data_IF_652267407195
#
_entry.id   IF_652267407195
#
_cell.length_a   1.000
_cell.length_b   1.000
_cell.length_c   1.000
_cell.angle_alpha   90.00
_cell.angle_beta   90.00
_cell.angle_gamma   90.00
#
_symmetry.space_group_name_H-M   'P 1'
#
loop_
_entity.id
_entity.type
_entity.pdbx_description
1 polymer ?
#
# COMPACT_ATOMS: atom_id res chain seq x y z
N UNK A 1 -18.13 48.57 -1.07
CA UNK A 1 -17.74 47.26 -1.57
C UNK A 1 -16.24 46.99 -0.91
N UNK A 2 -16.24 45.84 0.03
CA UNK A 2 -14.91 45.39 0.29
C UNK A 2 -15.34 43.69 0.42
N UNK A 3 -14.39 43.10 -1.04
CA UNK A 3 -14.96 42.18 -1.31
C UNK A 3 -13.52 41.69 -2.03
N UNK A 4 -12.59 42.40 -2.69
CA UNK A 4 -11.30 42.07 -3.11
C UNK A 4 -9.85 42.18 -2.33
N UNK A 5 -9.62 42.72 -1.10
CA UNK A 5 -8.89 42.98 0.15
C UNK A 5 -8.57 41.26 0.52
N UNK A 6 -9.69 40.79 0.77
CA UNK A 6 -9.52 39.07 1.36
C UNK A 6 -9.16 38.12 0.32
N UNK A 7 -9.13 38.07 -0.76
CA UNK A 7 -8.87 37.24 -2.25
C UNK A 7 -6.97 37.30 -2.40
N UNK A 8 -6.81 38.70 -1.85
CA UNK A 8 -5.25 39.30 -2.09
C UNK A 8 -4.41 38.30 -0.59
N UNK A 9 -4.89 38.43 0.44
CA UNK A 9 -4.74 38.23 1.64
C UNK A 9 -4.85 36.54 1.62
N UNK A 10 -5.49 35.84 1.26
CA UNK A 10 -5.41 34.40 1.60
C UNK A 10 -3.95 34.09 0.36
N UNK A 11 -4.53 34.90 -1.10
CA UNK A 11 -3.19 34.04 -1.64
C UNK A 11 -1.56 34.52 -0.76
N UNK A 12 -1.50 36.14 -0.48
CA UNK A 12 -0.21 36.27 0.28
C UNK A 12 -0.28 35.44 1.32
N UNK A 13 -0.78 34.72 1.80
CA UNK A 13 -0.95 33.70 3.50
C UNK A 13 -0.24 32.54 3.35
N UNK A 14 -0.93 32.09 1.97
CA UNK A 14 -0.66 30.48 1.16
C UNK A 14 0.59 30.79 0.71
N UNK A 15 1.57 31.91 0.28
CA UNK A 15 2.56 31.85 -0.62
C UNK A 15 3.78 32.42 0.81
N UNK A 16 3.19 32.95 1.47
CA UNK A 16 4.05 32.91 3.03
C UNK A 16 4.18 31.80 4.02
N UNK A 17 2.71 31.29 4.44
CA UNK A 17 2.81 29.79 4.68
C UNK A 17 3.87 28.47 3.61
N UNK A 18 3.81 28.68 2.66
CA UNK A 18 4.63 27.88 1.95
C UNK A 18 6.41 28.55 1.96
N UNK A 19 6.47 29.54 1.42
CA UNK A 19 7.74 30.30 1.99
C UNK A 19 8.86 29.89 3.20
N UNK A 20 7.37 30.37 4.23
CA UNK A 20 8.00 29.89 5.96
C UNK A 20 8.39 28.07 5.72
N UNK A 21 7.02 27.48 5.67
CA UNK A 21 7.57 26.09 5.49
C UNK A 21 9.05 25.20 4.70
N UNK A 22 8.69 26.45 3.27
CA UNK A 22 10.19 25.83 2.66
C UNK A 22 11.72 26.14 3.18
N UNK A 23 11.91 27.50 3.78
CA UNK A 23 12.70 27.58 4.35
C UNK A 23 13.22 27.11 5.87
N UNK A 24 12.07 26.33 6.55
CA UNK A 24 12.12 25.73 8.15
C UNK A 24 12.89 24.25 7.44
N UNK A 25 12.27 23.59 6.07
CA UNK A 25 12.58 22.55 5.80
C UNK A 25 13.81 22.58 4.77
N UNK A 26 14.44 23.33 3.98
CA UNK A 26 15.87 24.04 3.58
C UNK A 26 17.06 23.80 4.39
N UNK A 27 16.93 23.37 5.76
CA UNK A 27 17.81 23.06 6.47
C UNK A 27 17.81 21.76 7.03
N UNK A 28 16.84 21.30 6.55
CA UNK A 28 16.81 19.35 7.11
C UNK A 28 16.64 18.93 5.77
N UNK A 29 17.28 18.71 4.66
CA UNK A 29 17.15 17.57 3.51
C UNK A 29 17.75 16.60 4.11
N UNK A 30 16.86 15.52 5.16
CA UNK A 30 16.90 14.26 5.05
C UNK A 30 16.01 13.46 4.41
N UNK A 31 16.40 13.14 3.86
CA UNK A 31 16.10 11.58 2.87
C UNK A 31 15.82 10.67 3.84
N UNK A 32 14.84 10.44 4.13
CA UNK A 32 13.85 9.46 5.33
C UNK A 32 13.78 7.98 4.49
N UNK A 33 13.99 8.39 3.12
CA UNK A 33 13.59 6.79 2.12
C UNK A 33 15.28 6.20 2.13
N UNK A 34 15.98 6.94 2.63
CA UNK A 34 17.27 5.70 2.92
C UNK A 34 17.39 4.87 4.26
N UNK A 35 16.43 5.34 5.08
CA UNK A 35 16.04 4.35 6.44
C UNK A 35 15.44 3.09 5.87
N UNK A 36 16.15 2.05 6.05
CA UNK A 36 16.27 0.50 6.29
C UNK A 36 15.66 0.35 7.58
N UNK A 37 14.43 -0.56 7.81
CA UNK A 37 14.12 -0.95 9.41
C UNK A 37 14.31 -2.41 9.22
N UNK A 38 14.38 -3.39 10.09
CA UNK A 38 14.46 -4.75 10.21
C UNK A 38 13.16 -5.47 9.94
N UNK A 39 13.04 -6.33 8.86
CA UNK A 39 11.40 -6.71 8.15
C UNK A 39 11.38 -7.41 9.78
N UNK A 40 10.10 -8.11 10.20
CA UNK A 40 9.48 -8.41 11.04
C UNK A 40 9.81 -9.83 10.80
N UNK A 41 10.05 -10.63 12.14
CA UNK A 41 9.75 -12.25 11.52
C UNK A 41 9.37 -13.22 10.54
N UNK A 42 7.60 -12.25 10.46
CA UNK A 42 6.60 -13.20 9.83
C UNK A 42 7.01 -13.15 8.58
N UNK A 43 7.94 -12.27 8.03
CA UNK A 43 8.01 -11.93 6.39
C UNK A 43 9.25 -12.36 6.10
N UNK A 44 10.05 -13.30 6.95
CA UNK A 44 11.42 -13.54 6.68
C UNK A 44 11.88 -14.47 5.33
N UNK A 45 10.59 -15.55 5.31
CA UNK A 45 10.59 -16.30 4.07
C UNK A 45 10.09 -15.43 2.88
N UNK A 46 9.49 -14.81 2.95
CA UNK A 46 9.89 -13.47 1.60
C UNK A 46 10.80 -12.98 1.29
N UNK A 47 11.89 -12.31 1.96
CA UNK A 47 13.28 -11.41 2.16
C UNK A 47 14.16 -13.17 1.41
N UNK A 48 13.90 -14.26 2.06
CA UNK A 48 14.61 -15.40 1.44
C UNK A 48 14.24 -16.45 0.17
N UNK A 49 12.87 -16.08 -0.08
CA UNK A 49 12.63 -16.44 -1.50
C UNK A 49 13.01 -15.22 -2.85
N UNK A 50 12.90 -13.92 -2.38
CA UNK A 50 13.37 -13.44 -3.21
C UNK A 50 14.61 -13.18 -4.00
N UNK A 51 14.49 -12.93 -5.33
CA UNK A 51 16.35 -12.72 -5.93
C UNK A 51 16.83 -11.57 -5.63
N UNK A 52 18.57 -11.83 -5.37
CA UNK A 52 18.78 -10.55 -5.11
C UNK A 52 19.00 -9.30 -5.45
N UNK A 53 18.59 -9.05 -6.61
CA UNK A 53 17.98 -7.75 -7.42
C UNK A 53 16.52 -7.09 -6.75
N UNK A 54 15.50 -7.92 -6.62
CA UNK A 54 14.37 -7.86 -6.01
C UNK A 54 14.80 -7.56 -4.59
N UNK A 55 15.40 -8.16 -4.04
CA UNK A 55 15.84 -7.91 -2.01
C UNK A 55 16.42 -6.50 -2.56
N UNK A 56 17.48 -6.09 -3.13
CA UNK A 56 18.36 -4.67 -3.14
C UNK A 56 17.50 -3.77 -3.52
N UNK A 57 15.94 -3.65 -4.62
CA UNK A 57 14.90 -3.14 -5.14
C UNK A 57 14.14 -2.65 -3.94
N UNK A 58 13.72 -3.78 -2.70
CA UNK A 58 13.23 -3.38 -2.17
C UNK A 58 14.12 -3.34 -0.54
N UNK A 59 15.15 -2.76 -0.61
CA UNK A 59 15.97 -2.24 0.47
C UNK A 59 16.14 -1.24 0.67
N UNK A 60 17.23 -0.94 -0.71
CA UNK A 60 18.00 0.44 -1.27
C UNK A 60 17.31 0.88 -2.39
N UNK A 61 16.25 0.32 -3.40
CA UNK A 61 15.78 0.79 -4.24
C UNK A 61 14.44 1.64 -4.97
N UNK A 62 14.32 1.96 -6.19
CA UNK A 62 13.26 2.61 -6.13
C UNK A 62 12.09 2.62 -4.82
N UNK A 63 11.58 0.92 -5.11
CA UNK A 63 10.25 0.60 -4.67
C UNK A 63 10.54 0.94 -3.38
N UNK A 64 11.09 0.45 -2.57
CA UNK A 64 12.22 0.89 -1.28
C UNK A 64 11.34 2.49 -0.77
N UNK A 65 12.17 3.39 -1.45
CA UNK A 65 11.76 4.66 -1.59
C UNK A 65 10.25 4.76 -1.76
N UNK A 66 9.29 4.76 -2.64
CA UNK A 66 8.34 4.16 -2.91
C UNK A 66 7.12 3.89 -1.29
N UNK A 67 7.49 2.41 -1.07
CA UNK A 67 6.90 2.19 0.48
C UNK A 67 6.99 3.50 1.37
N UNK A 68 8.32 3.90 1.49
CA UNK A 68 8.83 4.67 2.74
C UNK A 68 7.78 5.96 2.41
N UNK A 69 7.77 6.30 1.01
CA UNK A 69 6.89 8.01 0.77
C UNK A 69 5.84 7.19 1.40
N UNK A 70 4.77 6.37 0.54
CA UNK A 70 3.62 5.90 0.66
C UNK A 70 3.23 5.68 2.09
N UNK A 71 4.11 5.04 2.98
CA UNK A 71 4.24 4.65 4.67
C UNK A 71 3.66 5.95 5.64
N UNK A 72 4.52 6.97 4.91
CA UNK A 72 4.77 8.43 5.60
C UNK A 72 3.25 8.98 5.49
N UNK A 73 2.86 9.09 4.10
CA UNK A 73 1.94 9.57 3.73
C UNK A 73 0.27 9.24 4.12
N UNK A 74 0.36 7.79 4.45
CA UNK A 74 -0.74 7.47 5.02
C UNK A 74 -0.69 6.93 6.51
N UNK A 75 0.63 7.83 7.29
CA UNK A 75 0.37 7.17 8.64
C UNK A 75 -0.41 7.28 9.92
N UNK A 76 -1.01 8.40 9.27
CA UNK A 76 -2.00 8.72 10.48
C UNK A 76 -3.80 8.53 10.23
N UNK A 77 -3.83 8.19 8.59
CA UNK A 77 -5.30 7.55 8.51
C UNK A 77 -4.93 5.79 8.69
N UNK A 78 -3.76 5.46 8.85
CA UNK A 78 -4.01 3.60 8.50
C UNK A 78 -4.49 3.19 9.61
N UNK A 79 -5.44 2.06 9.97
CA UNK A 79 -6.05 1.60 10.99
C UNK A 79 -5.33 0.73 11.38
N UNK A 80 -5.22 0.71 12.87
CA UNK A 80 -4.35 0.12 14.07
C UNK A 80 -4.65 -1.65 13.70
N UNK A 81 -3.87 -2.21 12.67
CA UNK A 81 -4.65 -3.53 13.05
C UNK A 81 -2.84 -4.26 12.98
N UNK A 82 -2.31 -4.80 14.33
CA UNK A 82 -1.12 -5.12 14.51
C UNK A 82 -1.16 -6.92 13.97
N UNK A 83 -2.22 -7.67 14.93
CA UNK A 83 -2.40 -8.81 14.59
C UNK A 83 -2.96 -9.29 12.89
N UNK A 84 -3.23 -8.17 12.23
CA UNK A 84 -3.60 -8.99 10.81
C UNK A 84 -2.57 -8.97 10.56
N UNK A 85 -1.56 -7.74 10.04
CA UNK A 85 -0.04 -7.42 9.44
C UNK A 85 0.90 -8.84 10.21
N UNK A 86 0.73 -9.04 11.18
CA UNK A 86 1.19 -10.52 11.61
C UNK A 86 1.22 -11.64 11.23
N UNK A 87 -0.36 -11.81 11.16
CA UNK A 87 -0.96 -12.69 9.83
C UNK A 87 -0.85 -13.31 9.06
N UNK A 88 -1.06 -11.93 8.13
CA UNK A 88 -0.60 -11.28 6.84
C UNK A 88 0.83 -11.89 6.26
N UNK A 89 1.96 -11.88 7.65
CA UNK A 89 3.23 -11.85 7.28
C UNK A 89 3.71 -13.65 7.08
N UNK A 90 3.08 -14.37 8.49
CA UNK A 90 3.13 -15.39 8.46
C UNK A 90 2.37 -16.28 7.18
N UNK A 91 1.05 -15.75 6.93
CA UNK A 91 0.27 -16.43 5.62
C UNK A 91 1.03 -16.50 4.28
N UNK A 92 1.63 -14.70 4.14
CA UNK A 92 2.40 -14.25 2.78
C UNK A 92 3.94 -15.23 2.58
N UNK A 93 4.51 -15.30 3.62
CA UNK A 93 5.46 -16.09 3.77
C UNK A 93 5.37 -18.11 3.90
N UNK A 94 3.70 -18.76 3.93
CA UNK A 94 3.73 -19.79 3.77
C UNK A 94 3.28 -19.76 2.40
N UNK A 95 2.74 -18.77 1.74
CA UNK A 95 2.22 -18.99 0.57
C UNK A 95 3.84 -19.05 -0.62
N UNK A 96 4.38 -18.02 0.04
CA UNK A 96 5.77 -17.94 -0.53
C UNK A 96 6.58 -19.23 -1.09
N UNK A 97 6.51 -19.90 0.37
CA UNK A 97 6.98 -21.47 0.33
C UNK A 97 6.56 -22.42 -0.49
N UNK A 98 5.48 -22.19 -0.67
CA UNK A 98 4.41 -22.96 -1.41
C UNK A 98 4.47 -22.62 -3.21
N UNK A 99 4.12 -21.63 -3.40
CA UNK A 99 4.71 -20.89 -4.71
C UNK A 99 6.57 -21.59 -5.64
N UNK A 100 7.44 -21.36 -4.39
CA UNK A 100 8.73 -22.26 -4.44
C UNK A 100 8.98 -23.23 -4.49
N UNK A 101 7.90 -24.22 -3.87
CA UNK A 101 8.13 -25.89 -4.30
C UNK A 101 7.37 -26.20 -5.11
N UNK A 102 6.38 -25.59 -5.79
CA UNK A 102 5.40 -25.46 -6.99
C UNK A 102 6.39 -25.75 -8.15
N UNK A 103 7.11 -23.99 -8.47
CA UNK A 103 7.85 -23.70 -9.11
C UNK A 103 9.30 -25.04 -9.47
N UNK A 104 9.69 -25.53 -8.04
CA UNK A 104 10.96 -26.29 -8.17
C UNK A 104 10.61 -27.67 -8.72
N UNK A 105 9.15 -27.89 -8.21
CA UNK A 105 8.66 -29.14 -9.41
C UNK A 105 8.21 -28.76 -11.24
N UNK A 106 8.20 -28.26 -11.20
CA UNK A 106 8.11 -27.57 -12.36
C UNK A 106 9.13 -27.55 -13.23
N UNK A 107 10.24 -26.65 -12.55
CA UNK A 107 11.77 -26.62 -12.99
C UNK A 107 12.53 -27.56 -13.73
N UNK A 108 11.53 -28.57 -12.59
CA UNK A 108 12.97 -30.15 -13.29
C UNK A 108 12.55 -30.77 -14.41
N UNK A 109 11.46 -30.11 -15.21
CA UNK A 109 10.75 -30.48 -16.68
C UNK A 109 11.76 -29.87 -17.13
N UNK A 110 11.75 -28.91 -17.41
CA UNK A 110 13.00 -27.68 -18.65
C UNK A 110 14.23 -27.26 -18.04
N UNK A 111 15.12 -28.11 -18.54
CA UNK A 111 16.50 -27.67 -18.21
C UNK A 111 17.68 -27.02 -18.58
N UNK A 112 16.70 -26.33 -19.25
CA UNK A 112 17.68 -25.88 -20.45
C UNK A 112 17.92 -24.26 -21.08
N UNK A 113 16.94 -23.14 -20.33
CA UNK A 113 16.94 -22.00 -20.28
C UNK A 113 16.81 -20.96 -18.97
N UNK A 114 17.89 -20.70 -18.40
CA UNK A 114 17.26 -20.46 -17.06
C UNK A 114 17.96 -18.97 -16.54
N UNK A 115 18.72 -18.45 -17.49
CA UNK A 115 19.85 -17.00 -16.43
C UNK A 115 18.49 -16.29 -16.00
N UNK A 116 17.94 -15.84 -17.61
CA UNK A 116 16.71 -14.59 -17.03
C UNK A 116 15.81 -15.21 -16.07
N UNK A 117 15.65 -16.17 -15.93
CA UNK A 117 14.72 -17.04 -14.73
C UNK A 117 15.66 -17.24 -13.06
N UNK A 118 17.04 -16.67 -13.44
CA UNK A 118 17.45 -16.25 -12.03
C UNK A 118 17.61 -15.26 -12.17
N UNK A 119 17.84 -14.10 -12.23
CA UNK A 119 17.92 -12.73 -11.77
C UNK A 119 16.57 -12.17 -11.62
N UNK A 120 15.44 -12.58 -13.01
CA UNK A 120 13.85 -12.16 -12.49
C UNK A 120 12.80 -12.89 -12.69
N UNK A 121 13.02 -14.02 -12.41
CA UNK A 121 12.09 -15.15 -12.21
C UNK A 121 12.06 -15.33 -10.71
N UNK A 122 10.83 -16.63 -10.33
CA UNK A 122 10.09 -16.75 -9.04
C UNK A 122 9.30 -15.63 -8.74
N UNK A 123 9.05 -15.85 -7.09
CA UNK A 123 7.47 -14.84 -6.79
C UNK A 123 7.86 -13.71 -6.81
N UNK A 124 7.18 -12.63 -7.54
CA UNK A 124 7.38 -11.39 -7.05
C UNK A 124 6.48 -10.80 -5.67
N UNK A 125 7.51 -11.03 -4.56
CA UNK A 125 6.78 -10.06 -3.70
C UNK A 125 7.78 -9.23 -2.99
N UNK A 126 8.27 -8.40 -3.98
CA UNK A 126 8.90 -7.10 -3.89
C UNK A 126 8.58 -5.93 -2.66
N UNK A 127 6.86 -5.64 -3.30
CA UNK A 127 6.64 -4.94 -2.86
C UNK A 127 6.19 -5.05 -1.15
N UNK A 128 5.73 -6.12 -0.98
CA UNK A 128 5.88 -6.94 0.51
C UNK A 128 7.04 -6.50 1.44
N UNK A 129 7.92 -7.12 0.78
CA UNK A 129 9.82 -7.12 1.29
C UNK A 129 9.31 -5.37 1.24
N UNK A 130 9.56 -4.26 0.59
CA UNK A 130 9.97 -3.18 0.65
C UNK A 130 9.02 -2.87 1.68
N UNK A 131 7.49 -3.00 1.86
CA UNK A 131 6.64 -2.64 2.83
C UNK A 131 7.16 -2.81 4.44
N UNK A 132 7.69 -4.07 4.55
CA UNK A 132 8.36 -5.14 5.83
C UNK A 132 9.79 -3.96 6.24
N UNK A 133 10.45 -3.76 5.19
CA UNK A 133 11.60 -3.08 5.40
C UNK A 133 11.24 -1.24 5.58
N UNK A 134 10.50 -0.52 5.19
CA UNK A 134 10.47 0.66 5.54
C UNK A 134 9.67 0.98 6.61
N UNK A 135 8.84 0.78 6.99
CA UNK A 135 8.15 1.41 7.86
C UNK A 135 6.30 0.36 8.40
N UNK A 136 6.00 0.82 9.57
CA UNK A 136 5.00 0.39 10.28
C UNK A 136 3.89 0.41 9.23
N UNK A 137 3.48 1.53 9.07
CA UNK A 137 2.19 1.97 8.04
C UNK A 137 2.89 1.56 6.56
N UNK A 138 3.69 1.44 6.21
CA UNK A 138 3.78 0.82 4.91
C UNK A 138 3.09 -0.78 4.52
N UNK A 139 3.25 -1.38 5.37
CA UNK A 139 1.98 -2.72 5.14
C UNK A 139 0.92 -2.66 4.75
N UNK A 140 0.39 -2.02 5.38
CA UNK A 140 -1.33 -1.78 5.37
C UNK A 140 -1.29 -0.97 4.15
N UNK A 141 -0.02 0.10 3.82
CA UNK A 141 -0.46 0.44 2.31
C UNK A 141 -0.40 -0.19 1.02
N UNK A 142 0.27 -1.35 1.60
CA UNK A 142 0.87 -2.36 0.62
C UNK A 142 -0.45 -3.30 0.37
N UNK A 143 -1.11 -3.26 1.51
CA UNK A 143 -2.73 -4.02 1.55
C UNK A 143 -4.14 -3.22 0.83
N UNK A 144 -3.80 -2.16 0.89
CA UNK A 144 -4.26 -1.27 -0.04
C UNK A 144 -3.98 -1.27 -1.43
N UNK A 145 -2.74 -1.45 -1.74
CA UNK A 145 -2.21 -1.91 -3.23
C UNK A 145 -2.73 -3.34 -3.96
N UNK A 146 -2.86 -3.99 -2.94
CA UNK A 146 -3.20 -5.48 -3.34
C UNK A 146 -4.73 -5.11 -3.83
N UNK A 147 -5.87 -4.31 -2.76
CA UNK A 147 -7.40 -3.91 -2.95
C UNK A 147 -7.11 -2.93 -4.35
N UNK A 148 -6.72 -2.25 -4.46
CA UNK A 148 -6.48 -1.85 -5.72
C UNK A 148 -6.03 -2.59 -7.11
N UNK A 149 -5.39 -3.13 -7.14
CA UNK A 149 -4.88 -3.95 -7.86
C UNK A 149 -5.68 -4.97 -8.49
N UNK A 150 -6.27 -5.64 -7.35
CA UNK A 150 -7.55 -6.61 -7.69
C UNK A 150 -8.98 -6.14 -8.49
N UNK A 151 -8.98 -4.91 -8.16
CA UNK A 151 -9.99 -4.08 -8.50
C UNK A 151 -10.21 -3.60 -10.09
N UNK A 152 -8.63 -2.89 -10.20
CA UNK A 152 -8.77 -1.97 -12.06
C UNK A 152 -7.48 -2.60 -11.98
N UNK A 153 -7.40 -2.16 -13.42
CA UNK A 153 -6.47 -2.88 -14.72
C UNK A 153 -5.27 -1.82 -14.22
N UNK A 154 -3.35 -2.18 -14.66
CA UNK A 154 -3.06 -1.49 -14.12
C UNK A 154 -2.51 0.20 -14.87
N UNK A 155 -3.62 -0.13 -15.87
CA UNK A 155 -3.38 1.64 -16.08
C UNK A 155 -4.35 2.78 -15.29
N UNK A 156 -5.31 1.76 -14.81
CA UNK A 156 -6.29 2.81 -13.94
C UNK A 156 -5.74 2.88 -12.71
N UNK A 157 -5.30 2.00 -12.25
CA UNK A 157 -4.70 1.49 -10.98
C UNK A 157 -3.94 2.97 -10.68
N UNK A 158 -2.81 2.54 -11.85
CA UNK A 158 -1.78 3.57 -11.62
C UNK A 158 -2.65 5.24 -11.67
N UNK A 159 -3.38 5.71 -12.37
CA UNK A 159 -4.17 6.73 -12.35
C UNK A 159 -4.91 6.84 -10.94
N UNK A 160 -5.25 5.83 -10.19
CA UNK A 160 -6.51 6.06 -8.92
C UNK A 160 -5.15 6.54 -8.01
N UNK A 161 -3.64 5.71 -7.84
CA UNK A 161 -2.76 6.14 -7.35
C UNK A 161 -2.47 7.26 -6.91
N UNK A 162 -2.36 8.24 -8.51
CA UNK A 162 -2.11 9.23 -8.62
C UNK A 162 -3.19 10.58 -7.82
N UNK A 163 -4.51 10.43 -8.05
CA UNK A 163 -5.47 10.72 -7.62
C UNK A 163 -5.55 10.79 -6.00
N UNK A 164 -4.86 9.56 -5.33
CA UNK A 164 -5.49 9.38 -3.98
C UNK A 164 -3.98 9.84 -3.42
N UNK A 165 -2.66 9.58 -3.96
CA UNK A 165 -2.17 10.62 -3.39
C UNK A 165 -2.22 12.19 -3.18
N UNK A 166 -2.69 12.67 -4.47
CA UNK A 166 -2.90 14.36 -4.73
C UNK A 166 -3.84 14.46 -3.67
N UNK A 167 -4.87 13.57 -3.34
CA UNK A 167 -5.76 13.97 -2.70
C UNK A 167 -5.16 13.62 -0.71
N UNK A 168 -4.68 13.22 -0.98
CA UNK A 168 -4.22 12.72 0.55
C UNK A 168 -3.29 13.80 1.16
N UNK A 169 -2.31 14.65 -0.19
CA UNK A 169 -1.62 15.64 -0.02
C UNK A 169 -2.18 17.04 0.36
N UNK A 170 -3.78 17.48 -0.32
CA UNK A 170 -4.17 18.46 0.03
C UNK A 170 -4.82 18.21 1.23
N UNK A 171 -5.29 17.31 2.00
CA UNK A 171 -5.98 16.96 3.16
C UNK A 171 -5.53 17.30 4.25
N UNK A 172 -3.68 16.77 4.55
CA UNK A 172 -2.64 16.86 4.99
C UNK A 172 -2.23 18.35 5.31
N UNK A 173 -2.31 19.13 4.03
CA UNK A 173 -1.89 20.92 3.98
C UNK A 173 -2.87 21.22 4.64
N UNK A 174 -4.53 20.94 4.06
CA UNK A 174 -5.53 21.60 4.89
C UNK A 174 -5.15 21.86 6.45
N UNK A 175 -5.08 20.02 7.08
CA UNK A 175 -4.83 19.84 8.45
C UNK A 175 -3.71 20.81 8.91
N UNK A 176 -2.64 20.98 8.32
CA UNK A 176 -1.74 21.93 8.61
C UNK A 176 -1.86 23.35 9.18
N UNK A 177 -2.68 23.95 7.46
CA UNK A 177 -3.40 25.31 7.55
C UNK A 177 -4.38 25.51 9.60
N UNK A 178 -5.20 23.91 9.73
CA UNK A 178 -6.01 24.26 10.40
C UNK A 178 -5.43 24.14 12.27
N UNK A 179 -3.82 23.83 12.05
CA UNK A 179 -3.28 23.77 13.08
C UNK A 179 -2.85 22.45 13.90
N UNK A 180 -3.31 21.31 13.13
CA UNK A 180 -3.02 20.92 13.74
C UNK A 180 -1.28 19.81 13.90
N UNK A 181 -0.94 19.53 14.45
CA UNK A 181 0.51 18.88 14.86
C UNK A 181 0.90 17.43 13.75
N UNK A 182 0.99 17.21 12.67
CA UNK A 182 2.13 16.12 12.21
C UNK A 182 3.12 15.71 12.58
N UNK A 183 3.72 14.68 12.59
CA UNK A 183 4.77 13.73 13.03
C UNK A 183 5.65 14.31 11.29
N UNK A 184 7.02 15.06 11.87
CA UNK A 184 7.98 15.33 10.81
C UNK A 184 8.24 14.71 9.50
N UNK A 185 8.01 13.21 9.62
CA UNK A 185 7.60 12.81 8.42
C UNK A 185 6.57 12.34 7.44
N UNK A 186 5.79 12.99 8.09
CA UNK A 186 4.74 13.39 7.00
C UNK A 186 4.79 14.85 6.47
N UNK A 187 4.65 15.82 6.95
CA UNK A 187 5.70 17.03 6.89
C UNK A 187 6.60 16.91 5.53
N UNK A 188 7.76 16.16 5.68
CA UNK A 188 8.35 15.94 4.54
C UNK A 188 8.05 15.24 3.38
N UNK A 189 7.18 13.99 3.98
CA UNK A 189 6.16 12.76 2.73
C UNK A 189 5.84 14.38 1.84
N UNK A 190 5.21 14.75 2.31
CA UNK A 190 3.79 15.88 0.96
C UNK A 190 4.79 16.47 0.54
N UNK A 191 6.00 16.77 0.63
CA UNK A 191 6.91 17.94 -0.38
C UNK A 191 7.04 16.69 -1.50
N UNK A 192 7.46 15.31 -1.19
CA UNK A 192 8.15 14.38 -2.05
C UNK A 192 7.18 14.38 -3.38
N UNK A 193 7.69 13.94 -4.40
CA UNK A 193 7.16 13.74 -5.40
C UNK A 193 7.05 12.18 -5.44
N UNK A 194 6.23 11.32 -5.97
CA UNK A 194 5.88 10.00 -5.99
C UNK A 194 5.66 9.55 -8.13
N UNK A 195 6.24 9.67 -8.36
CA UNK A 195 6.00 10.01 -10.37
C UNK A 195 4.85 8.48 -10.41
N UNK A 196 4.25 8.58 -11.30
CA UNK A 196 3.86 7.67 -11.80
C UNK A 196 3.86 6.24 -12.31
N UNK A 197 5.45 6.18 -12.21
CA UNK A 197 6.36 5.43 -12.84
C UNK A 197 6.47 4.00 -11.85
N UNK A 198 6.44 4.99 -10.72
CA UNK A 198 7.32 4.49 -9.63
C UNK A 198 5.32 3.75 -9.29
N UNK A 199 4.60 4.61 -9.21
CA UNK A 199 3.21 3.72 -8.76
C UNK A 199 2.98 2.57 -9.54
N UNK A 200 3.23 2.39 -10.75
CA UNK A 200 3.19 1.56 -11.54
C UNK A 200 3.93 0.64 -11.36
N UNK A 201 5.24 0.83 -11.11
CA UNK A 201 5.81 -0.63 -10.61
C UNK A 201 5.18 -0.88 -8.89
N UNK A 202 5.46 -0.27 -8.18
CA UNK A 202 4.24 -0.77 -6.82
C UNK A 202 3.26 -1.56 -7.39
N UNK A 203 1.99 -0.88 -8.04
CA UNK A 203 1.13 -1.93 -8.64
C UNK A 203 1.26 -3.23 -9.02
N UNK A 204 2.23 -2.90 -10.36
CA UNK A 204 2.75 -4.25 -10.45
C UNK A 204 3.61 -5.05 -9.76
N UNK A 205 4.26 -4.83 -8.69
CA UNK A 205 4.42 -5.65 -7.91
C UNK A 205 3.44 -6.18 -6.74
N UNK A 206 2.54 -5.39 -6.35
CA UNK A 206 1.39 -6.08 -5.33
C UNK A 206 0.32 -7.30 -6.33
N UNK A 207 0.34 -6.73 -8.03
CA UNK A 207 -0.34 -7.61 -9.04
C UNK A 207 0.15 -8.82 -9.00
N UNK A 208 1.84 -8.79 -9.49
CA UNK A 208 2.35 -10.16 -9.44
C UNK A 208 2.13 -10.88 -8.51
N UNK A 209 2.51 -10.46 -7.33
CA UNK A 209 2.08 -11.22 -5.51
C UNK A 209 0.61 -12.09 -5.94
N UNK A 210 -0.05 -11.17 -5.72
CA UNK A 210 -1.57 -11.47 -6.03
C UNK A 210 -1.78 -12.57 -6.91
N UNK A 211 -1.34 -13.04 -8.21
CA UNK A 211 -1.38 -13.56 -9.49
C UNK A 211 -0.66 -15.02 -8.60
N UNK A 212 0.52 -14.69 -7.94
CA UNK A 212 1.47 -15.85 -7.39
C UNK A 212 0.74 -16.63 -6.30
N UNK A 213 0.28 -16.01 -5.51
CA UNK A 213 -0.80 -16.33 -4.19
C UNK A 213 -2.25 -16.82 -4.95
N UNK A 214 -2.83 -16.53 -5.39
CA UNK A 214 -3.72 -17.21 -6.48
C UNK A 214 -3.20 -18.65 -7.16
N UNK A 215 -2.54 -18.97 -7.91
CA UNK A 215 -2.00 -19.81 -8.02
C UNK A 215 -1.50 -21.27 -7.24
N UNK A 216 -1.86 -21.06 -5.89
CA UNK A 216 -1.63 -22.13 -5.11
C UNK A 216 -2.63 -21.89 -4.33
N UNK A 217 -3.65 -20.57 -4.18
CA UNK A 217 -5.12 -20.79 -3.21
C UNK A 217 -6.21 -20.47 -4.01
N UNK A 218 -6.07 -20.62 -4.98
CA UNK A 218 -7.15 -20.96 -6.37
C UNK A 218 -8.52 -21.30 -5.74
N UNK A 219 -8.13 -22.77 -4.86
CA UNK A 219 -9.77 -22.99 -4.55
C UNK A 219 -10.67 -22.21 -3.16
N UNK A 220 -9.48 -21.78 -2.26
CA UNK A 220 -9.88 -20.72 -1.41
C UNK A 220 -10.69 -19.71 -1.90
N UNK A 221 -9.77 -19.09 -2.56
CA UNK A 221 -9.96 -17.58 -3.00
C UNK A 221 -11.49 -17.69 -4.19
N UNK A 222 -11.62 -19.50 -4.66
CA UNK A 222 -13.02 -19.29 -5.79
C UNK A 222 -14.34 -19.57 -4.23
N UNK A 223 -14.05 -20.49 -3.72
CA UNK A 223 -14.76 -20.80 -2.57
C UNK A 223 -15.17 -19.14 -1.61
N UNK A 224 -13.92 -18.41 -1.17
CA UNK A 224 -14.32 -17.35 -1.05
C UNK A 224 -15.35 -15.96 -1.66
N UNK A 225 -14.98 -16.26 -2.90
CA UNK A 225 -15.96 -14.84 -3.93
C UNK A 225 -17.91 -16.10 -4.38
N UNK A 226 -17.68 -17.21 -3.85
CA UNK A 226 -18.78 -17.45 -4.18
C UNK A 226 -19.66 -17.12 -2.58
N UNK A 227 -19.49 -17.39 -1.43
CA UNK A 227 -20.06 -16.80 -0.37
C UNK A 227 -19.91 -15.40 -0.44
N UNK A 228 -18.83 -14.90 -1.09
CA UNK A 228 -19.28 -12.67 -0.80
C UNK A 228 -20.27 -12.68 -2.14
N UNK A 229 -20.13 -13.20 -3.05
CA UNK A 229 -21.38 -13.28 -4.25
C UNK A 229 -22.80 -13.81 -3.69
N UNK A 230 -23.03 -14.29 -2.88
CA UNK A 230 -24.15 -14.87 -2.15
C UNK A 230 -25.10 -13.96 -0.87
N UNK A 231 -23.89 -13.22 -0.57
CA UNK A 231 -24.39 -12.14 0.29
C UNK A 231 -25.14 -11.26 -0.23
N UNK A 232 -26.02 -10.72 0.23
CA UNK A 232 -27.24 -9.21 0.07
C UNK A 232 -26.50 -8.85 1.20
N UNK A 233 -25.38 -7.62 0.40
CA UNK A 233 -24.62 -6.20 0.95
C UNK A 233 -25.72 -5.39 0.34
N UNK A 234 -25.66 -4.27 1.28
CA UNK A 234 -26.25 -3.14 0.48
C UNK A 234 -25.28 -2.13 -0.11
N UNK A 235 -25.24 -2.01 -1.27
CA UNK A 235 -24.07 -0.87 -1.34
C UNK A 235 -24.60 0.19 -1.45
N UNK A 236 -24.05 1.11 0.28
CA UNK A 236 -24.39 2.42 0.24
C UNK A 236 -23.88 3.21 -0.48
N UNK A 237 -24.62 4.27 -1.30
CA UNK A 237 -24.43 4.96 -2.41
C UNK A 237 -23.82 6.41 -1.19
N UNK A 238 -22.15 5.92 -1.07
CA UNK A 238 -22.05 7.46 -0.53
C UNK A 238 -21.72 8.80 -1.22
N UNK A 239 -22.50 9.57 -1.60
CA UNK A 239 -22.23 10.86 -2.16
C UNK A 239 -21.27 11.37 -2.00
N UNK A 240 -19.61 10.56 -2.02
CA UNK A 240 -18.02 10.66 -1.43
C UNK A 240 -17.53 10.50 -2.47
N UNK A 241 -16.25 10.96 -2.64
CA UNK A 241 -15.19 11.22 -3.80
C UNK A 241 -14.64 9.91 -3.58
N UNK A 242 -14.31 9.32 -4.60
CA UNK A 242 -13.85 8.49 -5.42
C UNK A 242 -12.75 8.10 -4.00
N UNK A 243 -11.48 8.96 -3.52
CA UNK A 243 -10.75 8.58 -2.37
C UNK A 243 -11.23 8.50 -1.26
N UNK A 244 -12.50 9.26 -1.07
CA UNK A 244 -13.31 8.68 0.12
C UNK A 244 -13.63 7.16 0.35
N UNK A 245 -14.39 7.01 -0.43
CA UNK A 245 -14.69 5.48 -0.54
C UNK A 245 -13.65 4.35 -1.08
N UNK A 246 -12.50 4.83 -1.57
CA UNK A 246 -11.33 3.93 -1.26
C UNK A 246 -10.68 3.82 0.28
N UNK A 247 -10.80 4.91 0.64
CA UNK A 247 -10.10 5.25 1.54
C UNK A 247 -10.99 4.33 2.85
N UNK A 248 -12.65 4.49 2.80
CA UNK A 248 -13.26 3.82 4.04
C UNK A 248 -13.18 2.49 3.83
N UNK A 249 -12.93 1.95 1.79
CA UNK A 249 -13.02 0.40 1.88
C UNK A 249 -11.66 -0.34 2.22
N UNK A 250 -10.97 0.21 2.50
CA UNK A 250 -9.94 0.03 3.05
C UNK A 250 -9.31 -0.23 4.56
N UNK A 251 -9.73 0.92 5.16
CA UNK A 251 -9.78 0.90 6.64
C UNK A 251 -10.98 0.32 7.32
N UNK A 252 -11.84 -0.32 6.58
CA UNK A 252 -13.10 -1.17 7.36
C UNK A 252 -13.11 -2.42 6.60
N UNK A 253 -12.12 -2.96 5.99
CA UNK A 253 -11.84 -4.34 5.39
C UNK A 253 -10.66 -4.78 6.68
N UNK A 254 -9.73 -3.81 6.59
CA UNK A 254 -8.57 -3.78 7.80
C UNK A 254 -9.09 -4.27 9.08
N UNK A 255 -9.69 -3.53 9.55
CA UNK A 255 -10.64 -3.50 10.69
C UNK A 255 -11.29 -4.52 10.95
N UNK A 256 -12.05 -4.43 9.90
CA UNK A 256 -12.90 -6.02 9.89
C UNK A 256 -11.80 -7.64 10.42
N UNK A 257 -10.75 -7.50 9.79
CA UNK A 257 -9.95 -8.71 9.25
C UNK A 257 -9.13 -8.41 10.54
N UNK A 258 -8.89 -7.51 11.39
CA UNK A 258 -8.05 -7.53 12.56
C UNK A 258 -8.94 -8.00 13.75
N UNK A 259 -10.60 -7.49 13.19
CA UNK A 259 -11.21 -8.28 14.66
C UNK A 259 -11.65 -9.66 14.23
N UNK A 260 -11.60 -10.50 13.22
CA UNK A 260 -11.94 -12.17 12.70
C UNK A 260 -10.63 -12.38 13.33
N UNK A 261 -9.33 -11.99 13.28
CA UNK A 261 -8.31 -12.84 13.13
C UNK A 261 -8.30 -13.02 14.90
N UNK A 262 -9.05 -11.79 16.01
CA UNK A 262 -8.66 -11.67 17.60
C UNK A 262 -10.32 -12.44 17.52
N UNK A 263 -10.92 -13.02 16.74
CA UNK A 263 -12.16 -14.00 17.31
C UNK A 263 -13.28 -13.07 17.17
N UNK A 264 -12.91 -11.98 17.26
CA UNK A 264 -14.74 -10.93 18.03
C UNK A 264 -15.82 -11.59 15.70
N UNK A 265 -16.95 -11.46 16.71
CA UNK A 265 -18.02 -11.51 15.44
C UNK A 265 -17.76 -10.35 14.81
N UNK A 266 -18.22 -10.58 13.75
CA UNK A 266 -18.11 -9.34 12.44
C UNK A 266 -19.60 -9.43 11.72
N UNK A 267 -20.62 -8.41 11.62
CA UNK A 267 -21.48 -8.79 11.16
C UNK A 267 -21.56 -8.01 9.65
N UNK A 268 -21.42 -8.72 8.19
CA UNK A 268 -20.75 -7.99 7.02
C UNK A 268 -22.03 -7.56 6.58
N UNK A 269 -22.48 -6.54 7.20
CA UNK A 269 -23.44 -5.11 6.73
C UNK A 269 -23.19 -4.65 5.09
N UNK A 270 -21.89 -4.46 4.62
CA UNK A 270 -21.84 -3.68 4.28
C UNK A 270 -20.50 -3.83 3.22
N UNK A 271 -21.45 -4.04 1.37
CA UNK A 271 -20.32 -4.60 0.59
C UNK A 271 -18.94 -4.03 0.21
N UNK A 272 -18.69 -2.62 1.10
CA UNK A 272 -16.92 -2.16 0.79
C UNK A 272 -16.13 -3.60 1.43
N UNK A 273 -16.45 -3.96 3.06
CA UNK A 273 -15.56 -5.00 3.49
C UNK A 273 -15.56 -6.14 2.35
N UNK A 274 -16.66 -6.47 1.98
CA UNK A 274 -16.73 -8.36 1.19
C UNK A 274 -15.35 -7.78 -0.43
N UNK A 275 -15.43 -6.82 -0.65
CA UNK A 275 -15.01 -5.95 -2.01
C UNK A 275 -13.46 -5.63 -1.30
N UNK A 276 -13.29 -5.32 0.00
CA UNK A 276 -11.65 -5.36 0.49
C UNK A 276 -11.10 -6.65 0.38
N UNK A 277 -11.91 -7.44 1.76
CA UNK A 277 -11.50 -8.67 1.39
C UNK A 277 -11.33 -9.98 0.33
N UNK A 278 -11.57 -9.68 -0.85
CA UNK A 278 -11.90 -10.56 -1.73
C UNK A 278 -10.57 -10.19 -2.16
N UNK A 279 -9.91 -9.00 -1.89
CA UNK A 279 -8.39 -8.81 -2.28
C UNK A 279 -6.96 -9.46 -1.98
#
# INVERSE_FOLDING_TARGET
MPGDLAFGKLQASLAQATQDFTLAAANFNFDFTLIKVEAPPEYRDIGTALSPSRVHEAEAGPLHATARRLGALFEDVCPKTPSLIKAYGLRASEITREVSAAEAQNGRKNRNDNWIRMEYGGIDATSIWAAATSSKAALPVHLLACIIARMWPPAEATSLWAEIIAERKREILASIEQGDWFHPGISSAVQQEITREQLAKWDASARAWLQSADSVRQKQYKQFLLIAQNVDAAIQDHEESLYSNIIHVWKTALSAMEGLILGRPHVVRDAPILLGLSA
#
